data_IF_794180677414
#
_entry.id   IF_794180677414
#
_cell.length_a   1.000
_cell.length_b   1.000
_cell.length_c   1.000
_cell.angle_alpha   90.00
_cell.angle_beta   90.00
_cell.angle_gamma   90.00
#
_symmetry.space_group_name_H-M   'P 1'
#
loop_
_entity.id
_entity.type
_entity.pdbx_description
1 polymer ?
#
# COMPACT_ATOMS: atom_id res chain seq x y z
N UNK A 1 -27.26 33.13 -30.58
CA UNK A 1 -27.84 32.18 -29.94
C UNK A 1 -26.36 30.92 -30.01
N UNK A 2 -25.37 31.89 -29.93
CA UNK A 2 -24.15 30.55 -30.28
C UNK A 2 -23.24 30.59 -29.55
N UNK A 3 -22.85 31.56 -28.38
CA UNK A 3 -21.75 31.91 -27.34
C UNK A 3 -22.47 31.04 -26.35
N UNK A 4 -23.92 30.83 -26.30
CA UNK A 4 -23.91 30.15 -24.60
C UNK A 4 -24.09 28.79 -24.84
N UNK A 5 -24.16 28.10 -25.90
CA UNK A 5 -24.34 26.48 -25.98
C UNK A 5 -22.55 26.36 -26.16
N UNK A 6 -22.03 26.96 -26.36
CA UNK A 6 -20.35 26.66 -26.52
C UNK A 6 -19.89 26.55 -24.78
N UNK A 7 -20.71 27.46 -24.28
CA UNK A 7 -20.40 27.65 -22.87
C UNK A 7 -20.45 26.36 -22.19
N UNK A 8 -21.86 26.30 -22.30
CA UNK A 8 -22.25 24.52 -22.07
C UNK A 8 -21.73 23.55 -21.95
N UNK A 9 -21.17 23.31 -23.28
CA UNK A 9 -20.59 21.88 -24.04
C UNK A 9 -19.00 22.59 -23.52
N UNK A 10 -18.29 23.07 -23.00
CA UNK A 10 -17.32 23.37 -22.61
C UNK A 10 -17.26 22.78 -20.77
N UNK A 11 -18.21 23.38 -19.78
CA UNK A 11 -18.58 22.96 -18.80
C UNK A 11 -18.71 21.40 -18.25
N UNK A 12 -19.42 21.08 -19.02
CA UNK A 12 -19.77 19.53 -19.29
C UNK A 12 -18.89 18.75 -19.62
N UNK A 13 -18.02 19.15 -20.47
CA UNK A 13 -16.84 18.19 -20.99
C UNK A 13 -15.97 18.71 -19.78
N UNK A 14 -15.15 19.40 -19.21
CA UNK A 14 -14.84 19.29 -18.03
C UNK A 14 -14.96 18.89 -16.79
N UNK A 15 -16.32 18.89 -16.61
CA UNK A 15 -17.33 17.72 -15.35
C UNK A 15 -17.31 16.63 -15.62
N UNK A 16 -16.95 15.91 -16.63
CA UNK A 16 -16.94 14.55 -17.17
C UNK A 16 -15.56 14.08 -17.06
N UNK A 17 -14.51 15.21 -17.25
CA UNK A 17 -13.01 14.83 -17.08
C UNK A 17 -12.95 14.93 -15.41
N UNK A 18 -13.41 15.39 -14.85
CA UNK A 18 -13.26 15.46 -13.33
C UNK A 18 -13.75 14.32 -12.76
N UNK A 19 -14.99 13.59 -13.21
CA UNK A 19 -15.94 12.64 -12.56
C UNK A 19 -15.17 11.63 -13.34
N UNK A 20 -14.29 11.54 -14.14
CA UNK A 20 -13.68 10.15 -14.78
C UNK A 20 -12.09 10.02 -13.73
N UNK A 21 -11.89 10.68 -13.24
CA UNK A 21 -10.36 11.09 -12.63
C UNK A 21 -10.94 10.22 -11.38
N UNK A 22 -11.76 9.57 -10.48
CA UNK A 22 -11.71 8.92 -9.46
C UNK A 22 -11.99 7.37 -9.96
N UNK A 23 -12.74 7.04 -10.96
CA UNK A 23 -12.81 5.64 -11.46
C UNK A 23 -11.78 5.55 -12.40
N UNK A 24 -10.95 6.13 -12.94
CA UNK A 24 -9.63 5.31 -13.43
C UNK A 24 -8.96 5.20 -12.18
N UNK A 25 -8.93 5.84 -11.52
CA UNK A 25 -7.72 5.77 -10.00
C UNK A 25 -8.45 3.84 -9.49
N UNK A 26 -9.19 3.91 -9.54
CA UNK A 26 -10.26 2.89 -9.08
C UNK A 26 -10.28 1.33 -10.66
N UNK A 27 -9.88 1.93 -11.54
CA UNK A 27 -9.19 1.01 -12.49
C UNK A 27 -7.97 0.35 -12.14
N UNK A 28 -7.03 1.31 -12.33
CA UNK A 28 -5.22 1.10 -12.03
C UNK A 28 -5.02 -0.05 -11.02
N UNK A 29 -5.45 -0.74 -10.18
CA UNK A 29 -4.56 -1.18 -9.26
C UNK A 29 -5.30 -2.99 -8.85
N UNK A 30 -5.80 -3.63 -9.77
CA UNK A 30 -5.86 -5.29 -9.84
C UNK A 30 -5.11 -6.04 -10.11
N UNK A 31 -3.76 -5.12 -10.59
CA UNK A 31 -2.06 -5.74 -11.49
C UNK A 31 -1.65 -5.00 -10.24
N UNK A 32 -1.56 -4.16 -9.50
CA UNK A 32 -0.67 -3.84 -8.08
C UNK A 32 -1.01 -4.73 -7.09
N UNK A 33 -2.27 -4.74 -6.76
CA UNK A 33 -2.40 -5.90 -5.77
C UNK A 33 -2.22 -7.27 -5.80
N UNK A 34 -2.23 -7.83 -7.59
CA UNK A 34 -2.02 -9.28 -7.62
C UNK A 34 -0.18 -8.96 -7.76
N UNK A 35 0.54 -8.36 -7.88
CA UNK A 35 1.82 -8.24 -7.59
C UNK A 35 2.19 -8.32 -6.56
N UNK A 36 2.10 -7.87 -5.51
CA UNK A 36 2.36 -7.41 -4.23
C UNK A 36 1.64 -8.66 -3.72
N UNK A 37 0.65 -9.23 -3.91
CA UNK A 37 0.06 -10.29 -3.62
C UNK A 37 1.45 -11.69 -3.93
N UNK A 38 1.58 -11.79 -4.71
CA UNK A 38 2.70 -12.71 -5.51
C UNK A 38 4.04 -12.26 -5.06
N UNK A 39 4.29 -11.09 -5.09
CA UNK A 39 5.61 -10.50 -4.20
C UNK A 39 5.87 -11.36 -2.70
N UNK A 40 4.20 -11.31 -2.13
CA UNK A 40 4.80 -11.25 -0.84
C UNK A 40 4.80 -12.38 -0.46
N UNK A 41 4.23 -13.88 -1.20
CA UNK A 41 4.22 -15.40 -0.97
C UNK A 41 5.86 -15.37 -0.99
N UNK A 42 6.75 -15.01 -1.86
CA UNK A 42 8.28 -15.26 -2.22
C UNK A 42 8.50 -14.78 -0.58
N UNK A 43 8.42 -13.51 -0.68
CA UNK A 43 9.11 -12.61 0.86
C UNK A 43 9.13 -13.39 1.86
N UNK A 44 7.68 -13.95 1.82
CA UNK A 44 7.33 -15.10 3.35
C UNK A 44 7.93 -16.25 3.12
N UNK A 45 8.18 -17.14 2.26
CA UNK A 45 8.76 -18.33 2.13
C UNK A 45 9.19 -18.77 2.73
N UNK A 46 8.84 -20.17 3.43
CA UNK A 46 9.86 -20.68 4.90
C UNK A 46 10.64 -21.88 4.05
N UNK A 47 10.68 -22.05 2.66
CA UNK A 47 11.43 -23.02 2.06
C UNK A 47 12.90 -22.66 2.09
N UNK A 48 13.81 -23.47 1.95
CA UNK A 48 15.14 -23.28 2.46
C UNK A 48 15.22 -22.85 0.78
N UNK A 49 14.91 -23.53 -0.35
CA UNK A 49 14.93 -23.20 -1.67
C UNK A 49 14.80 -21.89 -2.10
N UNK A 50 13.82 -20.70 -1.79
CA UNK A 50 13.67 -19.69 -1.96
C UNK A 50 14.03 -18.35 -0.84
N UNK A 51 14.87 -18.74 0.39
CA UNK A 51 15.42 -17.71 1.05
C UNK A 51 16.15 -16.90 0.38
N UNK A 52 17.02 -17.42 -0.46
CA UNK A 52 17.87 -16.13 -1.25
C UNK A 52 16.67 -15.30 -1.74
N UNK A 53 14.99 -15.25 -2.19
CA UNK A 53 14.51 -14.82 -3.07
C UNK A 53 13.71 -13.87 -2.05
N UNK A 54 13.71 -13.85 -0.58
CA UNK A 54 12.89 -13.53 0.09
C UNK A 54 13.61 -12.10 0.26
N UNK A 55 14.52 -11.69 0.21
CA UNK A 55 14.89 -10.29 0.54
C UNK A 55 14.61 -9.31 -0.74
N UNK A 56 15.25 -9.99 -2.12
CA UNK A 56 14.76 -9.45 -3.61
C UNK A 56 13.31 -9.07 -3.52
N UNK A 57 12.38 -9.78 -3.01
CA UNK A 57 10.96 -9.61 -2.75
C UNK A 57 10.45 -8.63 -2.27
N UNK A 58 10.93 -8.35 -0.73
CA UNK A 58 10.70 -7.45 0.21
C UNK A 58 11.42 -5.89 -0.25
N UNK A 59 12.17 -5.90 -1.23
CA UNK A 59 13.06 -4.81 -1.83
C UNK A 59 11.73 -4.24 -2.75
N UNK A 60 11.67 -5.15 -3.37
CA UNK A 60 10.60 -5.11 -5.12
C UNK A 60 9.30 -4.74 -4.43
N UNK A 61 8.75 -4.97 -3.22
CA UNK A 61 7.87 -4.71 -2.43
C UNK A 61 8.23 -3.17 -2.41
N UNK A 62 8.86 -3.00 -1.37
CA UNK A 62 9.67 -1.78 -0.74
C UNK A 62 9.96 -0.27 -2.05
N UNK A 63 10.37 -0.77 -3.02
CA UNK A 63 10.72 -0.12 -4.35
C UNK A 63 9.47 0.67 -5.23
N UNK A 64 8.07 -0.26 -4.57
CA UNK A 64 6.79 0.64 -5.16
C UNK A 64 6.30 1.80 -4.24
N UNK A 65 6.89 2.17 -2.85
CA UNK A 65 6.92 3.15 -2.08
C UNK A 65 5.17 3.18 -1.79
N UNK A 66 4.73 4.01 -0.91
CA UNK A 66 3.29 4.35 -0.38
C UNK A 66 2.56 3.59 -1.19
N UNK A 67 1.92 3.69 -2.31
CA UNK A 67 1.08 3.33 -3.17
C UNK A 67 1.08 1.43 -2.58
N UNK A 68 1.99 0.89 -1.90
CA UNK A 68 2.16 -0.58 -1.66
C UNK A 68 1.32 -1.00 -0.49
N UNK A 69 1.66 0.27 0.24
CA UNK A 69 1.28 0.44 2.36
C UNK A 69 -0.28 -0.41 2.11
N UNK A 70 -1.54 0.60 1.69
CA UNK A 70 -2.57 0.10 2.01
C UNK A 70 -2.31 -1.80 1.59
N UNK A 71 -2.11 -2.42 1.12
CA UNK A 71 -2.30 -3.82 0.25
C UNK A 71 -1.50 -4.67 1.66
N UNK A 72 0.02 -3.59 2.38
CA UNK A 72 0.59 -4.69 3.42
C UNK A 72 -0.25 -4.27 4.48
N UNK A 73 -1.29 -3.48 4.66
CA UNK A 73 -1.86 -3.05 6.00
C UNK A 73 -3.00 -4.20 5.80
N UNK A 74 -3.96 -4.67 5.10
CA UNK A 74 -4.46 -5.85 4.92
C UNK A 74 -4.01 -7.05 5.25
N UNK A 75 -2.31 -7.71 5.05
CA UNK A 75 -1.72 -8.71 5.33
C UNK A 75 -1.33 -8.48 7.02
N UNK A 76 -2.01 -7.59 7.86
CA UNK A 76 -1.73 -7.92 9.07
C UNK A 76 -3.17 -8.38 9.89
N UNK A 77 -4.11 -9.15 8.97
CA UNK A 77 -4.49 -9.74 9.33
C UNK A 77 -4.16 -11.14 9.61
N UNK A 78 -2.72 -11.82 9.21
CA UNK A 78 -2.21 -12.80 8.98
C UNK A 78 -2.15 -14.13 10.29
N UNK A 79 -2.09 -15.29 10.20
CA UNK A 79 -2.13 -15.54 11.69
C UNK A 79 -0.37 -16.51 11.51
N UNK A 80 0.26 -16.23 10.55
CA UNK A 80 1.29 -16.78 10.39
C UNK A 80 2.77 -15.30 11.12
N UNK A 81 3.05 -15.63 12.27
CA UNK A 81 4.24 -15.32 12.71
C UNK A 81 5.02 -14.48 11.57
N UNK A 82 5.60 -15.54 10.45
CA UNK A 82 6.79 -15.39 9.08
C UNK A 82 6.33 -13.93 8.42
N UNK A 83 5.10 -14.36 7.86
CA UNK A 83 4.02 -13.18 7.23
C UNK A 83 4.34 -11.34 7.91
N UNK A 84 4.07 -11.81 9.27
CA UNK A 84 3.45 -10.50 10.24
C UNK A 84 5.26 -9.92 10.05
N UNK A 85 6.10 -10.53 10.69
CA UNK A 85 7.60 -9.86 10.20
C UNK A 85 7.95 -9.66 9.30
N UNK A 86 7.75 -10.28 7.80
CA UNK A 86 7.47 -9.80 6.67
C UNK A 86 6.76 -8.55 6.27
N UNK A 87 6.10 -8.18 6.78
CA UNK A 87 5.17 -7.44 6.37
C UNK A 87 5.71 -5.71 7.40
N UNK A 88 6.08 -5.88 8.50
CA UNK A 88 7.15 -4.56 9.66
C UNK A 88 7.89 -5.01 8.83
N UNK A 89 9.19 -5.17 8.28
CA UNK A 89 10.61 -5.63 7.52
C UNK A 89 10.26 -4.35 5.90
N UNK A 90 9.26 -4.97 5.25
CA UNK A 90 8.75 -4.22 3.87
C UNK A 90 8.14 -2.74 4.25
N UNK A 91 7.55 -2.48 5.33
CA UNK A 91 7.31 -1.12 6.02
C UNK A 91 8.71 -0.35 6.34
N UNK A 92 9.44 -0.86 7.09
CA UNK A 92 10.51 -0.38 7.39
C UNK A 92 11.65 0.17 6.57
N UNK A 93 11.45 -0.60 5.30
CA UNK A 93 12.22 -0.61 3.86
C UNK A 93 11.25 0.71 2.94
N UNK A 94 10.00 1.09 3.00
CA UNK A 94 9.31 2.09 2.66
C UNK A 94 9.46 3.51 3.27
N UNK A 95 9.78 3.03 4.92
CA UNK A 95 10.01 4.43 5.70
C UNK A 95 9.41 5.30 5.94
N UNK A 96 9.60 6.70 6.26
CA UNK A 96 8.45 7.85 6.65
C UNK A 96 7.41 7.71 5.31
N UNK A 97 7.49 7.28 4.31
CA UNK A 97 6.41 7.41 2.96
C UNK A 97 5.25 6.45 3.98
N UNK A 98 5.19 5.43 4.50
CA UNK A 98 3.99 5.09 5.09
C UNK A 98 3.73 5.15 6.26
N UNK A 99 4.33 5.87 6.83
CA UNK A 99 3.75 6.88 8.12
C UNK A 99 2.13 7.97 7.77
N UNK A 100 1.85 7.96 6.65
CA UNK A 100 0.69 8.55 7.51
C UNK A 100 -0.41 7.58 7.00
N UNK A 101 -0.49 6.66 5.88
CA UNK A 101 -1.28 5.49 6.00
C UNK A 101 -1.71 4.76 7.42
N UNK A 102 -0.19 4.02 7.70
CA UNK A 102 0.07 3.48 8.95
C UNK A 102 -0.87 4.42 10.45
N UNK A 103 -0.89 5.74 10.19
CA UNK A 103 -1.10 6.35 11.48
C UNK A 103 -3.32 6.29 11.03
N UNK A 104 -3.06 7.02 10.02
CA UNK A 104 -4.94 7.04 9.26
C UNK A 104 -5.32 4.78 9.64
N UNK A 105 -4.14 4.11 9.49
CA UNK A 105 -5.04 2.35 9.98
C UNK A 105 -5.50 2.47 11.43
N UNK A 106 -4.68 2.95 12.50
CA UNK A 106 -4.68 3.34 14.02
C UNK A 106 -6.09 2.93 14.08
N UNK A 107 -7.17 3.81 13.76
CA UNK A 107 -7.95 3.90 13.97
C UNK A 107 -9.07 3.16 13.05
N UNK A 108 -8.61 1.87 13.02
CA UNK A 108 -9.51 0.27 12.37
C UNK A 108 -9.81 0.14 13.79
N UNK A 109 -11.23 -1.24 13.46
CA UNK A 109 -12.25 -2.14 14.19
C UNK A 109 -11.13 -3.20 15.15
N UNK A 110 -10.31 -3.73 14.33
CA UNK A 110 -9.53 -5.14 14.62
C UNK A 110 -8.40 -4.33 15.69
N UNK A 111 -8.38 -4.71 17.00
CA UNK A 111 -7.58 -4.59 18.09
C UNK A 111 -6.06 -4.74 18.03
N UNK A 112 -6.10 -6.42 17.46
CA UNK A 112 -4.88 -7.02 17.12
C UNK A 112 -4.11 -6.29 16.11
N UNK A 113 -4.87 -6.33 15.02
CA UNK A 113 -4.53 -5.29 13.89
C UNK A 113 -3.93 -3.80 14.10
N UNK A 114 -4.28 -3.04 15.13
CA UNK A 114 -3.97 -1.56 15.55
C UNK A 114 -2.41 -1.69 16.03
N UNK A 115 -2.58 -2.83 17.02
CA UNK A 115 -1.26 -3.08 17.58
C UNK A 115 -0.06 -2.90 16.88
N UNK A 116 -0.32 -4.08 16.05
CA UNK A 116 0.10 -4.53 14.94
C UNK A 116 1.13 -2.95 13.84
N UNK A 117 0.18 -2.27 13.63
CA UNK A 117 0.36 -0.63 12.99
C UNK A 117 1.23 -0.20 13.94
N UNK A 118 0.80 -0.05 14.86
CA UNK A 118 1.53 0.98 16.19
C UNK A 118 2.82 0.62 16.58
N UNK A 119 3.34 -1.20 16.65
CA UNK A 119 4.67 -1.29 16.33
C UNK A 119 5.27 -1.37 15.60
N UNK A 120 4.80 -1.56 13.86
CA UNK A 120 5.28 -0.26 12.91
C UNK A 120 5.61 0.14 12.29
N UNK A 121 5.00 1.46 13.36
CA UNK A 121 4.85 2.62 13.52
C UNK A 121 6.54 3.45 14.25
N UNK A 122 6.23 2.43 14.94
CA UNK A 122 7.37 2.68 16.47
C UNK A 122 8.86 2.16 15.88
N UNK A 123 8.99 0.84 14.58
CA UNK A 123 10.18 0.43 14.17
C UNK A 123 10.79 1.37 13.07
N UNK A 124 9.92 2.10 12.33
CA UNK A 124 10.30 3.13 11.19
C UNK A 124 10.45 4.19 12.01
N UNK A 125 10.15 4.68 13.01
CA UNK A 125 11.14 5.66 13.59
C UNK A 125 12.13 5.62 14.44
N UNK A 126 12.29 4.31 14.80
CA UNK A 126 13.86 4.00 15.63
C UNK A 126 14.57 3.88 14.11
N UNK A 127 14.63 3.16 13.01
CA UNK A 127 15.41 3.43 12.37
C UNK A 127 15.34 5.25 11.08
N UNK A 128 14.48 5.69 11.65
CA UNK A 128 14.62 7.21 11.13
C UNK A 128 15.32 8.29 12.21
N UNK A 129 15.38 7.88 13.38
CA UNK A 129 16.83 8.18 14.06
C UNK A 129 18.00 8.02 14.41
N UNK A 130 18.60 7.11 13.84
CA UNK A 130 20.15 6.82 13.20
C UNK A 130 20.52 7.85 12.07
#
# INVERSE_FOLDING_TARGET
>A
MTTVRNVIATFVLSAILVAMCPVLTVYAQPNLKHKIDSLFIIASSGEVQYRDQNEPAMDAIAALGAPAVPYLIDKFTTKSARERWTVIWILQRIGSAAVPDLVKALGGDDPLVVRRIAWALGDIKDTASV
#
